data_IF_963180295525
#
_entry.id   IF_963180295525
#
_cell.length_a   1.000
_cell.length_b   1.000
_cell.length_c   1.000
_cell.angle_alpha   90.00
_cell.angle_beta   90.00
_cell.angle_gamma   90.00
#
_symmetry.space_group_name_H-M   'P 1'
#
loop_
_entity.id
_entity.type
_entity.pdbx_description
1 polymer ?
#
# COMPACT_ATOMS: atom_id res chain seq x y z
N UNK A 1 -15.76 6.18 -0.94
CA UNK A 1 -15.48 4.91 -1.09
C UNK A 1 -17.11 4.26 0.12
N UNK A 2 -16.82 4.27 1.27
CA UNK A 2 -17.71 4.38 2.19
C UNK A 2 -18.83 5.73 2.03
N UNK A 3 -19.71 5.26 2.37
CA UNK A 3 -20.59 6.06 2.62
C UNK A 3 -20.57 7.32 3.53
N UNK A 4 -19.62 6.61 5.17
CA UNK A 4 -19.50 7.53 5.92
C UNK A 4 -17.91 8.52 5.47
N UNK A 5 -17.25 8.80 4.32
CA UNK A 5 -15.80 8.49 4.28
C UNK A 5 -15.80 10.43 4.43
N UNK A 6 -16.73 11.90 4.33
CA UNK A 6 -16.52 12.83 4.75
C UNK A 6 -16.56 12.75 6.19
N UNK A 7 -17.34 11.75 7.22
CA UNK A 7 -16.80 11.73 8.68
C UNK A 7 -15.54 11.06 8.90
N UNK A 8 -15.18 10.30 7.92
CA UNK A 8 -13.28 9.43 8.19
C UNK A 8 -12.42 10.56 8.00
N UNK A 9 -12.59 11.44 7.01
CA UNK A 9 -11.96 12.34 6.70
C UNK A 9 -11.82 13.93 7.62
N UNK A 10 -13.42 14.37 8.57
CA UNK A 10 -13.11 15.32 9.47
C UNK A 10 -12.21 14.17 10.80
N UNK A 11 -12.90 13.38 10.99
CA UNK A 11 -11.74 12.58 11.96
C UNK A 11 -10.44 13.07 11.84
N UNK A 12 -9.81 12.74 10.99
CA UNK A 12 -8.54 12.66 10.25
C UNK A 12 -7.47 13.42 10.31
N UNK A 13 -8.36 14.82 9.98
CA UNK A 13 -8.13 16.20 10.24
C UNK A 13 -7.58 15.95 11.66
N UNK A 14 -8.57 15.91 12.51
CA UNK A 14 -7.86 16.11 13.98
C UNK A 14 -6.99 15.21 14.62
N UNK A 15 -7.07 14.28 14.32
CA UNK A 15 -5.47 13.66 13.98
C UNK A 15 -4.81 14.09 13.46
N UNK A 16 -4.16 14.45 12.55
CA UNK A 16 -3.54 14.99 11.80
C UNK A 16 -3.16 15.96 12.71
N UNK A 17 -4.06 17.31 12.89
CA UNK A 17 -3.52 18.74 13.85
C UNK A 17 -2.63 17.82 15.20
N UNK A 18 -3.22 17.05 15.90
CA UNK A 18 -2.46 16.86 17.16
C UNK A 18 -1.55 16.08 16.79
N UNK A 19 -1.44 15.26 15.42
CA UNK A 19 0.41 14.48 14.81
C UNK A 19 1.31 15.97 14.50
N UNK A 20 0.69 16.85 14.04
CA UNK A 20 1.72 18.00 14.01
C UNK A 20 1.70 18.85 15.37
N UNK A 21 1.28 19.15 16.04
CA UNK A 21 1.31 19.64 17.22
C UNK A 21 2.41 18.89 18.33
N UNK A 22 2.86 17.83 17.76
CA UNK A 22 3.42 16.70 18.68
C UNK A 22 4.57 16.45 18.10
N UNK A 23 4.91 17.33 16.46
CA UNK A 23 5.75 16.79 15.47
C UNK A 23 6.24 15.27 15.30
N UNK A 24 4.80 14.57 15.05
CA UNK A 24 4.76 13.00 15.55
C UNK A 24 4.79 12.92 13.69
N UNK A 25 5.19 11.88 12.75
CA UNK A 25 5.02 11.62 11.83
C UNK A 25 3.50 10.92 11.73
N UNK A 26 3.12 10.70 10.45
CA UNK A 26 0.87 10.57 10.32
C UNK A 26 1.39 9.67 9.44
N UNK A 27 1.33 8.20 9.84
CA UNK A 27 0.66 6.75 8.89
C UNK A 27 -0.51 6.64 8.79
N UNK A 28 -1.03 7.19 6.93
CA UNK A 28 -2.43 6.37 7.39
C UNK A 28 -2.68 5.40 6.54
N UNK A 29 -3.29 4.96 6.73
CA UNK A 29 -3.56 3.29 6.20
C UNK A 29 -5.68 3.57 5.19
N UNK A 30 -5.13 3.83 4.29
CA UNK A 30 -5.45 4.31 2.83
C UNK A 30 -6.30 3.11 2.39
N UNK A 31 -6.84 2.13 2.80
CA UNK A 31 -8.17 1.20 2.32
C UNK A 31 -9.51 1.51 1.51
N UNK A 32 -9.40 1.67 0.06
CA UNK A 32 -10.52 1.92 -0.63
C UNK A 32 -11.46 0.79 -0.14
N UNK A 33 -12.50 1.04 0.67
CA UNK A 33 -13.75 0.01 0.84
C UNK A 33 -14.83 1.04 0.74
N UNK A 34 -16.26 -0.02 0.69
CA UNK A 34 -17.55 0.30 0.65
C UNK A 34 -17.94 0.17 -0.66
N UNK A 35 -19.46 0.84 -0.92
CA UNK A 35 -19.71 0.33 -2.38
C UNK A 35 -19.38 0.92 -3.60
N UNK A 36 -19.35 1.82 -3.29
CA UNK A 36 -18.40 2.64 -4.78
C UNK A 36 -17.34 2.17 -5.21
N UNK A 37 -16.73 1.73 -4.02
CA UNK A 37 -15.33 0.73 -4.77
C UNK A 37 -15.78 -0.63 -4.92
N UNK A 38 -16.53 -1.61 -4.48
CA UNK A 38 -17.00 -2.65 -4.72
C UNK A 38 -17.49 -2.96 -6.09
N UNK A 39 -18.35 -1.85 -6.61
CA UNK A 39 -19.17 -2.07 -7.56
C UNK A 39 -17.92 -1.44 -8.98
N UNK A 40 -16.72 -0.96 -8.70
CA UNK A 40 -15.93 -0.99 -10.01
C UNK A 40 -14.74 -1.66 -9.46
N UNK A 41 -14.47 -3.31 -9.27
CA UNK A 41 -14.16 -4.29 -9.00
C UNK A 41 -13.25 -4.18 -7.76
N UNK A 42 -13.43 -3.25 -7.20
CA UNK A 42 -13.12 -4.26 -4.88
C UNK A 42 -11.54 -3.28 -5.07
N UNK A 43 -11.40 -3.29 -3.67
CA UNK A 43 -10.55 -3.01 -2.59
C UNK A 43 -8.87 -3.14 -3.31
N UNK A 44 -8.74 -3.82 -4.11
CA UNK A 44 -7.04 -4.74 -4.33
C UNK A 44 -7.03 -4.30 -5.22
N UNK A 45 -8.19 -3.65 -6.40
CA UNK A 45 -8.10 -3.39 -7.68
C UNK A 45 -6.84 -1.69 -8.21
N UNK A 46 -6.29 -1.79 -8.93
CA UNK A 46 -5.02 -1.02 -9.27
C UNK A 46 -5.75 0.37 -9.28
N UNK A 47 -6.81 1.08 -9.91
CA UNK A 47 -7.17 2.21 -9.58
C UNK A 47 -8.03 2.70 -8.05
N UNK A 48 -8.43 1.64 -7.70
CA UNK A 48 -8.90 2.06 -5.86
C UNK A 48 -7.66 2.52 -5.13
N UNK A 49 -6.88 1.38 -4.87
CA UNK A 49 -5.28 1.62 -4.72
C UNK A 49 -4.69 2.31 -4.92
N UNK A 50 -4.68 3.25 -5.90
CA UNK A 50 -3.95 4.37 -6.65
C UNK A 50 -4.65 5.66 -6.19
N UNK A 51 -5.93 5.57 -6.39
CA UNK A 51 -6.63 6.61 -5.93
C UNK A 51 -6.76 7.06 -4.23
N UNK A 52 -6.86 5.45 -3.55
CA UNK A 52 -6.74 5.79 -2.14
C UNK A 52 -5.06 6.21 -1.42
N UNK A 53 -3.88 5.96 -2.39
CA UNK A 53 -2.83 7.09 -2.43
C UNK A 53 -2.67 8.29 -2.55
N UNK A 54 -3.44 8.40 -3.40
CA UNK A 54 -3.28 9.91 -3.97
C UNK A 54 -4.28 10.73 -2.90
N UNK A 55 -5.27 9.95 -2.85
CA UNK A 55 -6.77 10.76 -1.33
C UNK A 55 -5.32 10.82 -0.23
N UNK A 56 -4.69 10.04 0.44
CA UNK A 56 -4.23 10.05 1.52
C UNK A 56 -2.84 10.96 1.37
N UNK A 57 -2.25 11.10 0.46
CA UNK A 57 -1.22 11.84 0.44
C UNK A 57 -1.83 13.79 0.53
N UNK A 58 -3.04 13.34 -0.42
CA UNK A 58 -3.78 14.89 -0.43
C UNK A 58 -4.01 15.54 0.90
N UNK A 59 -4.50 14.83 2.03
CA UNK A 59 -4.94 14.70 2.68
C UNK A 59 -3.69 15.19 3.92
N UNK A 60 -2.78 14.96 3.65
CA UNK A 60 -1.15 15.11 4.50
C UNK A 60 -1.22 14.01 5.25
N UNK A 61 -1.09 12.78 4.81
CA UNK A 61 -0.15 11.66 5.20
C UNK A 61 1.61 11.78 5.01
N UNK A 62 1.96 11.69 5.55
CA UNK A 62 3.80 11.42 5.96
C UNK A 62 4.02 10.02 5.25
N UNK A 63 3.03 8.93 5.48
CA UNK A 63 3.38 7.39 5.06
C UNK A 63 1.95 6.84 4.76
N UNK A 64 1.83 6.76 3.63
CA UNK A 64 0.15 6.04 3.22
C UNK A 64 0.81 4.44 2.94
N UNK A 65 -0.38 3.80 3.87
CA UNK A 65 0.07 1.99 3.88
C UNK A 65 -1.46 2.32 3.45
N UNK A 66 -1.30 1.15 1.86
CA UNK A 66 -2.05 0.64 0.89
C UNK A 66 -2.03 -0.80 0.83
N UNK A 67 -3.31 -1.63 0.12
CA UNK A 67 -3.45 -2.47 -0.39
C UNK A 67 -2.18 -3.03 -1.66
N UNK A 68 -1.93 -4.43 -1.69
CA UNK A 68 -1.14 -4.76 -2.94
C UNK A 68 -2.50 -4.85 -3.84
N UNK A 69 -2.01 -3.73 -4.72
CA UNK A 69 -2.42 -3.97 -5.89
C UNK A 69 -2.37 -4.99 -7.08
N UNK A 70 -4.04 -5.79 -7.71
CA UNK A 70 -4.11 -6.75 -8.26
C UNK A 70 -4.56 -6.83 -9.70
N UNK A 71 -4.34 -7.32 -10.63
CA UNK A 71 -4.95 -7.45 -12.00
C UNK A 71 -6.35 -7.95 -11.87
N UNK A 72 -7.38 -7.23 -12.15
CA UNK A 72 -8.07 -8.14 -11.96
C UNK A 72 -8.75 -9.00 -13.41
N UNK A 73 -9.63 -10.40 -13.62
CA UNK A 73 -10.14 -10.21 -14.45
C UNK A 73 -10.79 -9.42 -15.94
N UNK A 74 -10.57 -9.79 -17.02
CA UNK A 74 -11.40 -8.65 -17.86
C UNK A 74 -12.64 -8.65 -17.85
N UNK A 75 -13.41 -9.09 -17.21
CA UNK A 75 -14.84 -8.89 -16.72
C UNK A 75 -14.94 -8.31 -15.86
N UNK A 76 -14.10 -7.85 -14.99
CA UNK A 76 -14.48 -7.14 -13.67
C UNK A 76 -13.00 -6.02 -13.91
N UNK A 77 -12.55 -6.10 -14.93
CA UNK A 77 -11.62 -4.74 -15.28
C UNK A 77 -12.30 -3.48 -16.24
N UNK A 78 -13.60 -4.49 -17.05
CA UNK A 78 -14.07 -3.47 -17.64
C UNK A 78 -15.28 -2.76 -16.63
N UNK A 79 -15.23 -2.57 -15.49
CA UNK A 79 -15.74 -2.36 -14.66
C UNK A 79 -14.96 -1.47 -13.89
N UNK A 80 -13.90 -0.49 -14.45
CA UNK A 80 -13.27 -0.38 -13.94
C UNK A 80 -13.12 1.11 -14.88
N UNK A 81 -12.96 2.44 -13.69
CA UNK A 81 -12.79 3.80 -14.48
C UNK A 81 -11.64 3.87 -15.60
N UNK A 82 -11.42 4.52 -16.83
CA UNK A 82 -10.70 4.60 -17.48
C UNK A 82 -9.33 5.25 -16.75
N UNK A 83 -8.33 5.81 -16.82
CA UNK A 83 -7.49 4.47 -18.06
C UNK A 83 -7.30 2.80 -17.47
N UNK A 84 -8.01 2.77 -16.35
CA UNK A 84 -7.55 1.29 -15.59
C UNK A 84 -8.07 0.57 -15.82
N UNK A 85 -9.01 0.53 -16.67
CA UNK A 85 -10.02 -0.93 -17.74
C UNK A 85 -9.03 -1.13 -18.73
N UNK A 86 -7.80 -0.34 -19.23
CA UNK A 86 -7.17 -0.60 -20.64
C UNK A 86 -5.89 -0.67 -20.20
N UNK A 87 -5.29 -0.49 -18.97
CA UNK A 87 -3.94 -0.84 -18.60
C UNK A 87 -3.73 -2.49 -18.57
N UNK A 88 -2.65 -2.41 -18.96
CA UNK A 88 -2.00 -4.24 -19.25
C UNK A 88 -0.34 -3.89 -18.34
N UNK A 89 -0.73 -3.70 -17.12
CA UNK A 89 0.80 -3.76 -16.29
C UNK A 89 1.08 -4.84 -15.47
N UNK A 90 2.52 -5.23 -15.33
CA UNK A 90 2.90 -6.21 -14.01
C UNK A 90 2.92 -5.72 -12.88
N UNK A 91 3.13 -6.51 -12.00
CA UNK A 91 2.58 -6.14 -10.41
C UNK A 91 3.60 -5.33 -9.90
N UNK A 92 4.77 -5.11 -10.62
CA UNK A 92 5.99 -4.20 -10.00
C UNK A 92 5.35 -2.66 -10.91
N UNK A 93 5.29 -2.80 -11.81
CA UNK A 93 4.44 -1.27 -12.46
C UNK A 93 3.49 -0.76 -11.68
N UNK A 94 2.39 -1.79 -11.54
CA UNK A 94 1.41 -1.46 -10.65
C UNK A 94 1.44 -0.68 -9.18
N UNK A 95 3.06 -1.02 -8.64
CA UNK A 95 2.94 -0.96 -7.12
C UNK A 95 3.53 0.48 -7.74
N UNK A 96 4.57 0.68 -8.41
CA UNK A 96 5.03 1.81 -8.97
C UNK A 96 4.18 2.67 -9.61
N UNK A 97 3.16 2.51 -10.21
CA UNK A 97 1.95 3.41 -10.66
C UNK A 97 1.43 4.15 -9.30
N UNK A 98 1.66 3.10 -8.24
CA UNK A 98 0.96 3.86 -6.87
C UNK A 98 1.63 4.38 -5.83
N UNK A 99 3.12 4.16 -6.27
CA UNK A 99 4.47 4.73 -5.24
C UNK A 99 4.42 6.26 -5.98
N UNK A 100 4.02 6.59 -7.55
CA UNK A 100 4.12 7.54 -8.21
C UNK A 100 2.82 8.45 -7.79
N UNK A 101 1.72 8.19 -8.05
CA UNK A 101 0.44 8.77 -7.53
C UNK A 101 0.73 9.35 -5.99
N UNK A 102 1.55 8.87 -4.85
CA UNK A 102 1.42 9.55 -3.77
C UNK A 102 2.41 10.82 -3.31
N UNK A 103 3.44 10.46 -4.60
CA UNK A 103 4.05 12.22 -5.23
C UNK A 103 5.10 12.07 -3.81
N UNK A 104 5.10 12.77 -2.95
CA UNK A 104 6.29 13.16 -2.35
C UNK A 104 5.85 12.44 -0.87
N UNK A 105 5.04 11.44 -0.41
CA UNK A 105 4.66 11.04 -0.04
C UNK A 105 5.33 9.00 0.43
N UNK A 106 5.74 8.85 1.43
CA UNK A 106 5.70 7.18 1.60
C UNK A 106 4.95 6.47 1.10
N UNK A 107 4.87 4.93 0.66
CA UNK A 107 4.37 4.04 0.46
C UNK A 107 4.88 3.14 1.53
N UNK A 108 4.09 1.82 2.02
CA UNK A 108 4.20 1.07 2.44
C UNK A 108 2.80 -0.50 2.09
N UNK A 109 3.27 -1.27 1.40
CA UNK A 109 2.47 -2.41 1.27
C UNK A 109 2.09 -2.99 2.53
N UNK A 110 0.73 -3.32 2.40
CA UNK A 110 0.19 -4.78 2.98
C UNK A 110 0.65 -5.98 2.57
N UNK A 111 1.05 -6.26 3.76
CA UNK A 111 1.43 -8.17 3.84
C UNK A 111 0.46 -8.99 3.63
N UNK A 112 -1.07 -8.73 3.17
CA UNK A 112 -1.90 -9.08 3.55
C UNK A 112 -2.07 -9.86 4.00
N UNK A 113 -3.02 -11.87 3.54
CA UNK A 113 -3.15 -13.04 4.14
C UNK A 113 -2.17 -13.49 4.41
N UNK A 114 -2.05 -14.87 4.92
CA UNK A 114 -0.95 -15.62 5.63
C UNK A 114 -0.81 -16.64 3.97
N UNK A 115 0.42 -16.61 3.63
CA UNK A 115 0.79 -16.91 2.14
C UNK A 115 2.70 -17.95 2.76
N UNK A 116 2.80 -18.58 1.74
CA UNK A 116 4.10 -19.46 1.70
C UNK A 116 5.42 -18.49 1.72
N UNK A 117 6.22 -18.50 2.10
CA UNK A 117 7.46 -17.95 2.36
C UNK A 117 7.68 -17.28 0.67
N UNK A 118 8.03 -18.07 -0.54
CA UNK A 118 8.34 -17.79 -1.49
C UNK A 118 6.87 -16.35 -2.08
N UNK A 119 5.81 -16.54 -1.94
CA UNK A 119 5.10 -15.63 -2.08
C UNK A 119 5.39 -14.22 -1.00
N UNK A 120 5.65 -14.23 -0.18
CA UNK A 120 5.76 -13.53 0.70
C UNK A 120 7.37 -12.74 0.29
N UNK A 121 7.78 -13.48 -0.08
CA UNK A 121 9.30 -12.93 -0.02
C UNK A 121 8.99 -12.11 -1.41
N UNK A 122 8.24 -12.83 -2.69
CA UNK A 122 8.26 -12.47 -3.59
C UNK A 122 7.62 -10.75 -3.35
N UNK A 123 6.81 -10.40 -2.78
CA UNK A 123 5.68 -9.17 -2.35
C UNK A 123 6.99 -8.42 -1.55
N UNK A 124 7.99 -8.80 -1.12
CA UNK A 124 8.98 -8.04 -0.54
C UNK A 124 9.80 -7.27 -1.91
N UNK A 125 10.70 -7.93 -2.52
CA UNK A 125 11.24 -7.50 -3.81
C UNK A 125 10.46 -6.90 -4.59
N UNK A 126 9.34 -7.02 -5.30
CA UNK A 126 8.39 -6.41 -5.90
C UNK A 126 7.84 -5.13 -5.48
N UNK A 127 7.91 -4.50 -4.20
CA UNK A 127 7.58 -3.50 -3.58
C UNK A 127 8.65 -2.51 -3.17
N UNK A 128 9.94 -3.30 -2.80
CA UNK A 128 11.21 -2.64 -2.74
C UNK A 128 11.47 -2.44 -4.26
N UNK A 129 11.20 -3.02 -5.42
CA UNK A 129 11.61 -2.60 -6.69
C UNK A 129 11.25 -1.83 -7.34
N UNK A 130 9.87 -1.32 -7.04
CA UNK A 130 8.70 -0.27 -7.15
C UNK A 130 9.12 1.00 -6.77
N UNK A 131 9.49 1.10 -5.83
CA UNK A 131 10.00 2.02 -4.88
C UNK A 131 9.69 2.81 -3.91
N UNK A 132 8.55 1.49 -3.44
CA UNK A 132 7.77 1.13 -1.73
C UNK A 132 8.95 0.99 -1.02
N UNK A 133 8.80 2.30 0.64
CA UNK A 133 10.09 2.03 1.50
C UNK A 133 9.74 0.68 2.47
N UNK A 134 8.78 -0.12 1.94
CA UNK A 134 8.73 -1.18 2.36
C UNK A 134 7.44 -1.79 3.04
N UNK A 135 7.13 -2.65 4.09
CA UNK A 135 6.03 -3.61 4.03
C UNK A 135 5.43 -3.58 6.10
N UNK A 136 4.02 -3.43 5.55
CA UNK A 136 3.63 -3.46 6.94
C UNK A 136 3.22 -5.38 7.34
N UNK A 137 3.93 -6.02 7.80
CA UNK A 137 3.59 -7.64 8.17
C UNK A 137 2.67 -8.15 9.41
N UNK A 138 1.68 -8.62 9.42
CA UNK A 138 1.23 -9.43 10.76
C UNK A 138 1.32 -10.24 10.52
N UNK A 139 -0.40 -11.10 10.45
CA UNK A 139 -0.41 -12.31 9.99
C UNK A 139 0.85 -13.29 8.97
N UNK A 140 1.08 -12.70 8.70
CA UNK A 140 2.67 -13.70 7.93
C UNK A 140 3.78 -13.95 8.28
N UNK A 141 3.45 -13.45 9.69
CA UNK A 141 4.77 -13.42 10.44
C UNK A 141 4.25 -14.18 12.02
N UNK A 142 3.68 -13.48 12.68
CA UNK A 142 3.13 -13.80 13.89
C UNK A 142 2.04 -15.46 14.13
N UNK A 143 1.55 -15.68 13.14
CA UNK A 143 0.95 -16.94 12.83
C UNK A 143 1.55 -18.11 12.59
N UNK A 144 3.18 -18.05 12.58
CA UNK A 144 4.35 -18.72 12.11
C UNK A 144 4.84 -19.41 13.71
N UNK A 145 5.42 -20.64 14.01
CA UNK A 145 6.39 -21.22 14.66
C UNK A 145 7.56 -20.37 14.45
N UNK A 146 7.76 -19.81 16.26
CA UNK A 146 8.70 -18.90 16.28
C UNK A 146 10.18 -19.17 15.23
N UNK A 147 10.65 -19.87 15.00
CA UNK A 147 11.98 -20.67 14.30
C UNK A 147 11.37 -20.37 12.76
N UNK A 148 10.11 -20.74 11.87
CA UNK A 148 9.73 -19.85 10.75
C UNK A 148 9.64 -18.52 10.50
N UNK A 149 8.91 -17.63 11.91
CA UNK A 149 8.87 -16.49 11.52
C UNK A 149 10.25 -15.78 11.60
N UNK A 150 10.94 -16.07 12.33
CA UNK A 150 12.31 -15.34 12.50
C UNK A 150 13.20 -15.59 11.56
N UNK A 151 13.03 -17.20 10.61
CA UNK A 151 14.04 -17.27 9.76
C UNK A 151 13.57 -16.14 8.43
N UNK A 152 11.96 -16.18 8.40
CA UNK A 152 11.84 -15.29 7.39
C UNK A 152 11.72 -14.07 7.81
N UNK A 153 11.62 -13.54 8.54
CA UNK A 153 12.02 -11.83 8.99
C UNK A 153 13.47 -11.50 8.73
N UNK A 154 14.37 -12.70 8.80
CA UNK A 154 15.72 -12.47 8.10
C UNK A 154 16.12 -12.21 6.76
N UNK A 155 15.21 -13.06 6.10
CA UNK A 155 14.94 -13.23 4.82
C UNK A 155 14.84 -11.98 3.96
N UNK A 156 13.60 -11.05 4.90
CA UNK A 156 13.41 -9.68 4.43
C UNK A 156 13.96 -8.78 4.84
N UNK A 157 14.73 -8.88 5.65
CA UNK A 157 15.46 -7.78 6.25
C UNK A 157 16.80 -7.81 5.44
N UNK A 158 17.18 -9.38 5.03
CA UNK A 158 18.32 -8.81 4.29
C UNK A 158 17.96 -8.51 2.60
N UNK A 159 16.70 -8.65 2.03
CA UNK A 159 16.08 -8.03 0.70
C UNK A 159 15.75 -6.36 1.15
N UNK A 160 15.41 -6.37 2.41
CA UNK A 160 15.31 -4.60 2.25
C UNK A 160 16.52 -3.92 2.41
N UNK A 161 18.06 -4.42 3.41
CA UNK A 161 18.81 -3.56 2.88
C UNK A 161 19.40 -3.09 1.62
N UNK A 162 19.19 -3.78 0.42
CA UNK A 162 19.40 -3.44 -0.41
C UNK A 162 18.86 -2.36 -1.19
N UNK A 163 18.16 -1.44 -0.64
CA UNK A 163 17.03 0.23 -0.75
C UNK A 163 16.78 0.80 0.26
N UNK A 164 17.84 0.57 1.52
CA UNK A 164 18.25 1.92 2.18
C UNK A 164 18.17 2.68 0.85
N UNK A 165 17.70 4.36 1.40
CA UNK A 165 17.63 5.59 0.84
C UNK A 165 19.39 5.62 0.53
N UNK A 166 19.61 6.31 -0.54
CA UNK A 166 20.85 7.02 -0.93
C UNK A 166 20.75 7.82 0.03
N UNK A 167 22.08 7.92 0.53
CA UNK A 167 22.57 9.18 1.27
C UNK A 167 22.30 10.58 0.81
N UNK A 168 21.68 11.43 1.27
CA UNK A 168 21.55 12.69 0.47
C UNK A 168 22.79 13.01 -0.21
N UNK A 169 22.75 13.79 -1.25
CA UNK A 169 24.39 14.11 -1.26
C UNK A 169 24.49 15.36 -0.72
N UNK A 170 25.46 15.33 -0.07
CA UNK A 170 25.72 16.56 1.04
C UNK A 170 26.45 17.67 0.06
#
# INVERSE_FOLDING_TARGET
GSPRQDDDFRQFMEVRAAAEAYGMPLIVWAYPRGEAVQAKGGRDSLWAVDYAARTAAELGADIVKVNFPKLAPPEERAKHPKPYNELEENDEQRIQRVVNSAVNTFVLLSGGEKGNDADVLNKVRLSMEAGAIGLIFGRNIWQRPYEEAARLVGQIQSIMRDYGRPEPEV
#
